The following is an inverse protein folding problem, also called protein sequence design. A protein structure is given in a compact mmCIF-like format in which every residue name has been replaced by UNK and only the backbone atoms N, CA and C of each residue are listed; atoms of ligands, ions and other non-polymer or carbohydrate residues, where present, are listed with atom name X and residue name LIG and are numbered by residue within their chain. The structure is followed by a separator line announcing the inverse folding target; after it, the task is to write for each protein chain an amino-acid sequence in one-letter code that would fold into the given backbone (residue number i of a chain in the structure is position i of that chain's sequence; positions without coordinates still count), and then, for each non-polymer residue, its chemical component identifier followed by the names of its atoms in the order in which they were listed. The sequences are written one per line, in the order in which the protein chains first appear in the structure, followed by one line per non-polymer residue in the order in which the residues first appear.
data_IF_851303365142
#
_entry.id   IF_851303365142
#
_cell.length_a   1.000
_cell.length_b   1.000
_cell.length_c   1.000
_cell.angle_alpha   90.00
_cell.angle_beta   90.00
_cell.angle_gamma   90.00
#
_symmetry.space_group_name_H-M   'P 1'
#
loop_
_entity.id
_entity.type
_entity.pdbx_description
1 polymer ?
#
# COMPACT_ATOMS: atom_id res chain seq x y z
N UNK A 1 -1.22 19.38 0.04
CA UNK A 1 -0.93 18.60 1.12
C UNK A 1 -1.05 17.15 0.85
N UNK A 2 0.05 16.32 1.08
CA UNK A 2 0.17 15.08 0.91
C UNK A 2 -0.90 14.43 2.07
N UNK A 3 -1.59 13.40 1.66
CA UNK A 3 -2.86 13.18 2.50
C UNK A 3 -2.38 12.17 3.28
N UNK A 4 -1.30 11.80 3.37
CA UNK A 4 -0.61 10.39 3.73
C UNK A 4 0.15 10.91 5.24
N UNK A 5 0.06 9.86 5.90
CA UNK A 5 1.00 9.71 7.43
C UNK A 5 2.25 9.18 6.64
N UNK A 6 3.73 8.97 6.76
CA UNK A 6 4.61 8.21 6.59
C UNK A 6 5.33 8.03 8.12
N UNK A 7 5.65 6.84 8.60
CA UNK A 7 6.42 6.26 9.02
C UNK A 7 7.95 5.60 8.85
N UNK A 8 9.04 5.67 9.53
CA UNK A 8 10.38 4.69 9.44
C UNK A 8 10.46 4.15 11.01
N UNK A 9 9.85 2.90 11.36
CA UNK A 9 10.58 2.30 12.15
C UNK A 9 12.12 2.33 12.10
N UNK A 10 12.55 2.97 13.37
CA UNK A 10 14.31 2.83 13.40
C UNK A 10 15.11 1.55 13.39
N UNK A 11 14.33 0.32 13.66
CA UNK A 11 15.10 -1.03 13.02
C UNK A 11 14.69 -1.19 11.79
N UNK A 12 15.37 -1.98 10.63
CA UNK A 12 15.26 -2.38 9.51
C UNK A 12 14.02 -4.19 9.75
N UNK A 13 13.07 -3.70 8.84
CA UNK A 13 12.27 -4.91 8.76
C UNK A 13 12.06 -5.79 7.73
N UNK A 14 12.05 -6.67 8.08
CA UNK A 14 12.74 -7.71 7.20
C UNK A 14 11.51 -8.38 6.90
N UNK A 15 10.61 -8.79 7.53
CA UNK A 15 9.46 -9.64 6.69
C UNK A 15 7.92 -8.31 7.42
N UNK A 16 7.26 -8.98 6.44
CA UNK A 16 5.80 -8.16 6.54
C UNK A 16 4.46 -9.19 6.08
N UNK A 17 3.82 -9.26 7.61
CA UNK A 17 2.29 -9.57 8.02
C UNK A 17 1.24 -9.39 7.21
N UNK A 18 0.31 -10.38 6.81
CA UNK A 18 -0.78 -9.35 5.96
C UNK A 18 -1.05 -8.03 5.46
N UNK A 19 0.15 -8.40 4.26
CA UNK A 19 0.37 -7.66 3.15
C UNK A 19 0.43 -7.94 1.96
N UNK A 20 0.62 -7.68 0.59
CA UNK A 20 0.76 -8.06 -0.50
C UNK A 20 1.92 -7.38 -1.32
N UNK A 21 2.71 -8.56 -2.04
CA UNK A 21 3.31 -7.53 -3.41
C UNK A 21 2.68 -6.83 -4.26
N UNK A 22 2.94 -5.44 -4.49
CA UNK A 22 2.33 -4.67 -5.22
C UNK A 22 2.03 -5.35 -6.78
N UNK A 23 3.12 -6.49 -7.00
CA UNK A 23 3.06 -6.70 -8.39
C UNK A 23 2.10 -8.18 -8.77
N UNK A 24 2.08 -8.70 -7.34
CA UNK A 24 0.81 -9.93 -7.35
C UNK A 24 -0.37 -9.05 -7.18
N UNK A 25 -0.55 -8.11 -6.58
CA UNK A 25 -1.42 -7.27 -6.35
C UNK A 25 -2.37 -7.18 -7.63
N UNK A 26 -1.45 -6.47 -8.40
CA UNK A 26 -1.92 -5.99 -9.64
C UNK A 26 -1.98 -7.08 -10.82
N UNK A 27 -0.90 -8.14 -10.81
CA UNK A 27 -1.14 -9.03 -11.76
C UNK A 27 -2.38 -10.01 -11.40
N UNK A 28 -3.38 -10.12 -10.22
CA UNK A 28 -4.53 -10.20 -9.73
C UNK A 28 -6.14 -9.90 -10.32
N UNK A 29 -5.72 -7.90 -9.77
CA UNK A 29 -6.62 -7.41 -11.10
C UNK A 29 -6.82 -7.48 -12.33
N UNK A 30 -5.24 -7.54 -13.32
CA UNK A 30 -4.63 -7.22 -14.63
C UNK A 30 -5.24 -8.36 -15.28
N UNK A 31 -6.07 -9.80 -14.72
CA UNK A 31 -6.26 -11.17 -15.09
C UNK A 31 -8.31 -10.11 -15.66
N UNK A 32 -8.10 -10.66 -16.71
CA UNK A 32 -9.36 -9.60 -17.73
C UNK A 32 -10.38 -10.57 -17.59
N UNK A 33 -11.51 -10.10 -17.34
CA UNK A 33 -12.63 -10.42 -17.14
C UNK A 33 -13.37 -11.11 -18.46
N UNK A 34 -12.58 -11.66 -18.69
CA UNK A 34 -12.66 -12.91 -20.08
C UNK A 34 -12.79 -14.44 -19.84
N UNK A 35 -12.74 -14.63 -18.32
CA UNK A 35 -13.13 -15.90 -18.11
C UNK A 35 -14.57 -15.73 -17.64
N UNK A 36 -15.77 -16.66 -18.10
CA UNK A 36 -16.76 -16.97 -17.32
C UNK A 36 -16.65 -18.39 -16.91
N UNK A 37 -15.86 -18.37 -15.67
CA UNK A 37 -16.03 -19.32 -14.79
C UNK A 37 -16.32 -18.58 -13.17
N UNK A 38 -17.45 -18.71 -12.40
CA UNK A 38 -17.70 -18.29 -11.29
C UNK A 38 -16.38 -18.69 -10.45
N UNK A 39 -15.35 -18.23 -10.42
CA UNK A 39 -14.67 -18.24 -9.42
C UNK A 39 -15.18 -17.73 -8.53
N UNK A 40 -15.09 -18.31 -7.18
CA UNK A 40 -15.79 -18.11 -5.76
C UNK A 40 -14.78 -17.70 -4.86
N UNK A 41 -14.39 -16.14 -5.44
CA UNK A 41 -13.21 -15.30 -4.72
C UNK A 41 -14.00 -15.56 -3.17
N UNK A 42 -12.79 -16.10 -2.85
CA UNK A 42 -12.87 -16.00 -1.12
C UNK A 42 -13.01 -14.60 -0.80
N UNK A 43 -13.88 -14.87 0.40
CA UNK A 43 -14.32 -13.27 1.05
C UNK A 43 -13.90 -12.15 1.25
N UNK A 44 -12.81 -11.84 1.29
CA UNK A 44 -11.70 -11.05 2.13
C UNK A 44 -11.26 -9.68 0.85
N UNK A 45 -11.03 -10.27 -0.40
CA UNK A 45 -10.34 -10.06 -1.60
C UNK A 45 -11.09 -9.29 -2.10
N UNK A 46 -12.46 -9.11 -2.36
CA UNK A 46 -13.73 -8.47 -2.74
C UNK A 46 -14.23 -7.17 -2.39
N UNK A 47 -13.62 -6.87 -1.22
CA UNK A 47 -13.98 -5.37 -0.46
C UNK A 47 -13.24 -4.17 -0.65
N UNK A 48 -11.63 -5.13 -1.19
CA UNK A 48 -10.69 -3.82 -1.56
C UNK A 48 -10.98 -2.91 -2.38
N UNK A 49 -11.76 -2.93 -3.22
CA UNK A 49 -12.22 -2.20 -4.79
C UNK A 49 -13.88 -2.30 -4.85
N UNK A 50 -14.59 -2.42 -4.01
CA UNK A 50 -16.09 -2.48 -4.39
C UNK A 50 -16.71 -1.24 -5.56
N UNK A 51 -15.81 -0.30 -5.92
CA UNK A 51 -16.53 0.80 -6.84
C UNK A 51 -15.59 0.93 -7.83
N UNK A 52 -15.06 0.55 -8.28
CA UNK A 52 -13.81 0.97 -9.41
C UNK A 52 -14.64 0.62 -10.61
N UNK A 53 -14.29 1.17 -11.46
CA UNK A 53 -14.53 0.88 -13.15
C UNK A 53 -13.21 0.45 -13.41
N UNK A 54 -11.88 0.61 -12.98
CA UNK A 54 -10.95 0.03 -13.90
C UNK A 54 -10.02 -0.05 -12.41
N UNK A 55 -9.65 -1.24 -11.36
CA UNK A 55 -9.23 -1.78 -10.20
C UNK A 55 -7.90 -1.68 -10.34
N UNK A 56 -7.32 -2.02 -11.31
CA UNK A 56 -5.61 -1.10 -11.85
C UNK A 56 -5.20 -0.03 -11.99
N UNK A 57 -5.69 0.81 -12.64
CA UNK A 57 -5.74 2.30 -12.43
C UNK A 57 -6.00 2.86 -11.15
N UNK A 58 -6.89 2.68 -10.91
CA UNK A 58 -6.73 3.41 -9.29
C UNK A 58 -5.91 2.65 -8.30
N UNK A 59 -5.04 1.64 -8.14
CA UNK A 59 -4.00 0.75 -7.56
C UNK A 59 -2.80 1.69 -7.97
N UNK A 60 -2.69 2.11 -9.76
CA UNK A 60 -1.11 2.88 -9.79
C UNK A 60 -1.62 4.47 -9.26
N UNK A 61 -3.01 4.75 -9.13
CA UNK A 61 -2.89 5.89 -8.76
C UNK A 61 -2.58 6.33 -7.32
N UNK A 62 -3.05 5.80 -6.66
CA UNK A 62 -2.95 5.60 -4.99
C UNK A 62 -1.46 5.29 -4.81
N UNK A 63 -0.75 4.42 -5.62
CA UNK A 63 0.72 4.01 -5.30
C UNK A 63 1.84 5.46 -5.73
N UNK A 64 1.14 5.95 -6.66
CA UNK A 64 1.36 7.28 -6.74
C UNK A 64 1.73 8.20 -6.14
N UNK A 65 0.57 8.44 -5.40
CA UNK A 65 0.61 9.67 -3.99
C UNK A 65 1.14 9.12 -2.93
N UNK A 66 0.74 7.64 -2.76
CA UNK A 66 1.95 7.29 -1.64
C UNK A 66 3.39 7.53 -1.59
N UNK A 67 4.04 6.86 -2.81
CA UNK A 67 5.09 7.49 -3.59
C UNK A 67 5.96 8.64 -3.04
N UNK A 68 4.97 9.58 -3.18
CA UNK A 68 5.41 11.26 -3.70
C UNK A 68 5.19 11.34 -2.00
N UNK A 69 4.57 11.04 -0.77
CA UNK A 69 4.48 10.83 0.53
C UNK A 69 5.63 10.38 0.74
N UNK A 70 6.39 9.49 0.47
CA UNK A 70 7.35 8.78 0.97
C UNK A 70 8.46 9.31 0.75
N UNK A 71 9.21 9.80 -0.93
CA UNK A 71 9.94 10.60 -1.56
C UNK A 71 9.87 11.86 -0.80
N UNK A 72 8.87 12.72 -0.20
CA UNK A 72 8.94 13.96 0.16
C UNK A 72 9.48 13.63 1.70
N UNK A 73 8.95 12.33 2.56
CA UNK A 73 9.83 12.41 3.71
C UNK A 73 10.98 11.48 3.97
N UNK A 74 11.52 11.79 2.72
CA UNK A 74 13.28 11.42 2.41
C UNK A 74 13.36 9.93 1.49
N UNK A 75 12.68 9.09 1.23
CA UNK A 75 12.53 7.88 0.32
C UNK A 75 12.81 8.54 -0.91
N UNK A 76 13.87 7.42 -1.31
CA UNK A 76 14.68 7.82 -2.59
C UNK A 76 14.89 6.86 -3.58
N UNK A 77 14.86 5.59 -3.30
CA UNK A 77 14.54 4.28 -4.67
C UNK A 77 14.21 2.75 -3.31
N UNK A 78 13.13 2.24 -3.95
CA UNK A 78 13.02 0.91 -3.99
C UNK A 78 13.36 0.16 -5.85
N UNK A 79 13.46 -1.49 -5.39
CA UNK A 79 12.83 -1.85 -6.40
C UNK A 79 11.53 -1.89 -6.67
N UNK A 80 10.66 -1.76 -7.60
CA UNK A 80 9.04 -1.81 -7.41
C UNK A 80 9.06 -3.41 -7.75
N UNK A 81 9.21 -4.21 -7.08
CA UNK A 81 9.13 -5.44 -6.65
C UNK A 81 9.15 -5.70 -5.42
N UNK A 82 9.49 -5.01 -3.93
CA UNK A 82 9.84 -4.88 -2.72
C UNK A 82 8.17 -3.87 -2.02
N UNK A 83 7.38 -3.16 -3.34
CA UNK A 83 6.49 -2.91 -2.63
C UNK A 83 5.51 -3.39 -2.08
N UNK A 84 4.98 -3.23 -0.74
CA UNK A 84 4.00 -4.05 -0.19
C UNK A 84 2.76 -3.54 0.10
N UNK A 85 1.73 -3.69 -0.20
CA UNK A 85 0.39 -3.32 -0.20
C UNK A 85 -0.27 -3.64 1.21
N UNK A 86 -0.92 -2.96 2.21
CA UNK A 86 -1.86 -3.55 3.14
C UNK A 86 -2.91 -2.72 3.07
N UNK A 87 -4.50 -2.96 3.78
CA UNK A 87 -5.39 -2.47 3.82
C UNK A 87 -5.68 -2.10 5.14
N UNK A 88 -6.63 -0.76 5.55
CA UNK A 88 -6.65 -0.23 6.90
C UNK A 88 -8.32 0.06 6.75
N UNK A 89 -9.67 -0.25 7.58
CA UNK A 89 -10.29 -0.02 7.68
C UNK A 89 -10.79 1.46 7.97
N UNK A 90 -11.58 1.98 6.95
CA UNK A 90 -12.13 3.28 7.32
C UNK A 90 -13.00 3.57 8.23
N UNK A 91 -13.93 4.59 8.68
CA UNK A 91 -14.95 4.53 9.93
C UNK A 91 -16.33 4.32 8.92
N UNK A 92 -16.49 3.85 7.20
CA UNK A 92 -17.52 3.71 6.97
C UNK A 92 -17.17 1.40 7.00
N UNK A 93 -16.45 1.16 7.34
CA UNK A 93 -16.20 -0.10 7.24
C UNK A 93 -15.54 -0.74 5.50
N UNK A 94 -14.88 0.40 4.62
CA UNK A 94 -14.39 0.51 3.40
C UNK A 94 -12.94 0.40 3.94
N UNK A 95 -12.09 -0.11 2.80
CA UNK A 95 -11.06 -0.60 3.10
C UNK A 95 -10.12 0.23 2.05
N UNK A 96 -9.39 1.21 2.81
CA UNK A 96 -8.08 1.85 1.88
C UNK A 96 -6.74 1.36 1.79
N UNK A 97 -5.85 1.47 1.11
CA UNK A 97 -4.52 1.16 0.12
C UNK A 97 -3.68 1.80 1.11
N UNK A 98 -2.67 0.94 1.72
CA UNK A 98 -1.19 1.99 2.31
C UNK A 98 -0.36 1.10 2.46
N UNK A 99 0.81 1.64 1.51
CA UNK A 99 1.88 1.12 0.92
C UNK A 99 3.41 1.14 2.40
N UNK A 100 3.94 -0.18 1.75
CA UNK A 100 5.45 0.00 2.22
C UNK A 100 6.35 -0.18 1.01
N UNK A 101 7.36 1.07 1.31
CA UNK A 101 7.91 1.20 1.08
C UNK A 101 9.72 0.86 1.57
N UNK A 102 10.47 -0.63 0.93
CA UNK A 102 12.00 -0.55 1.59
C UNK A 102 12.98 0.03 0.54
N UNK A 103 13.89 0.67 1.24
CA UNK A 103 15.22 1.11 0.44
C UNK A 103 16.39 0.07 0.26
N UNK A 104 16.41 0.44 -1.13
CA UNK A 104 17.51 -0.73 -1.30
C UNK A 104 18.91 -0.44 -0.87
N UNK A 105 19.92 0.65 -0.33
CA UNK A 105 20.64 1.25 -0.12
C UNK A 105 21.29 0.63 1.29
N UNK A 106 19.74 1.00 2.63
CA UNK A 106 20.67 0.96 3.87
C UNK A 106 19.55 0.25 4.60
N UNK A 107 18.31 -0.30 3.63
CA UNK A 107 16.68 -1.35 4.50
C UNK A 107 16.01 -0.18 4.82
N UNK A 108 15.97 0.80 4.78
CA UNK A 108 15.11 1.58 5.28
C UNK A 108 13.62 1.53 5.08
N UNK A 109 12.29 1.57 6.42
CA UNK A 109 11.22 1.11 5.76
C UNK A 109 10.21 2.47 5.75
N UNK A 110 9.88 2.71 4.58
CA UNK A 110 8.74 3.42 4.79
C UNK A 110 7.12 2.84 4.84
N UNK A 111 6.49 2.85 6.06
CA UNK A 111 5.30 3.19 5.66
C UNK A 111 4.48 3.86 5.52
N UNK A 112 3.53 3.98 4.22
CA UNK A 112 2.95 5.07 4.27
C UNK A 112 1.39 4.93 4.13
N UNK A 113 0.49 5.67 4.91
CA UNK A 113 -0.77 5.28 4.97
C UNK A 113 -1.69 6.69 5.27
N UNK A 114 -3.21 6.18 4.37
CA UNK A 114 -3.81 7.53 4.53
C UNK A 114 -4.78 7.96 5.89
N UNK A 115 -4.45 6.99 6.85
CA UNK A 115 -4.99 7.08 7.98
C UNK A 115 -3.79 6.96 9.63
N UNK A 116 -3.62 7.75 10.28
CA UNK A 116 -3.07 7.74 11.34
C UNK A 116 -3.12 5.77 11.87
N UNK A 117 -2.12 5.65 11.71
CA UNK A 117 -1.34 4.32 12.55
C UNK A 117 -0.99 4.04 13.95
N UNK A 118 -1.48 4.37 15.02
CA UNK A 118 -1.73 5.04 16.53
C UNK A 118 -0.62 4.23 17.00
N UNK A 119 -0.54 3.19 16.59
CA UNK A 119 0.77 2.12 17.04
C UNK A 119 2.18 2.32 16.44
N UNK A 120 2.38 3.22 15.26
CA UNK A 120 3.64 3.77 14.86
C UNK A 120 3.88 4.97 14.77
N UNK A 121 3.08 5.77 15.96
CA UNK A 121 2.96 7.09 15.98
C UNK A 121 4.25 7.30 16.64
N UNK A 122 5.22 6.84 16.90
CA UNK A 122 6.59 7.16 17.77
C UNK A 122 7.59 7.22 16.43
N UNK A 123 7.09 6.37 15.00
CA UNK A 123 8.31 5.90 14.04
C UNK A 123 7.40 7.39 12.98
N UNK A 124 6.46 8.33 13.60
CA UNK A 124 5.80 9.35 12.31
C UNK A 124 6.95 9.78 11.98
N UNK A 125 7.43 10.66 10.78
CA UNK A 125 8.12 11.71 10.30
C UNK A 125 6.95 12.57 10.16
N UNK A 126 7.51 13.83 10.82
CA UNK A 126 7.23 15.11 11.02
C UNK A 126 8.00 15.33 9.91
N UNK A 127 7.44 15.54 8.52
CA UNK A 127 7.84 16.86 7.96
C UNK A 127 7.50 18.24 8.36
N UNK A 128 7.86 19.11 8.48
CA UNK A 128 7.77 20.50 8.98
C UNK A 128 6.90 20.97 8.34
#
# INVERSE_FOLDING_TARGET
MSKYYVYSPTNQVDHFIGTYELSELVKKFDIPHHSTKKANYSVHNTDIIKHCSNPVEDILYIYKDALNAAQCAGFHKSDTRDVHVFTIPNANSECELGFIFKENQNGITYIVSPYPLLHLQEFEIKDQ
#
